data_IF_183457149716
#
_entry.id   IF_183457149716
#
_cell.length_a   1.000
_cell.length_b   1.000
_cell.length_c   1.000
_cell.angle_alpha   90.00
_cell.angle_beta   90.00
_cell.angle_gamma   90.00
#
_symmetry.space_group_name_H-M   'P 1'
#
loop_
_entity.id
_entity.type
_entity.pdbx_description
1 polymer ?
#
# COMPACT_ATOMS: atom_id res chain seq x y z
N UNK A 1 -13.17 19.98 47.20
CA UNK A 1 -11.87 20.41 47.14
C UNK A 1 -11.61 18.89 46.48
N UNK A 2 -11.44 18.99 45.06
CA UNK A 2 -10.07 18.47 44.75
C UNK A 2 -10.73 17.58 43.19
N UNK A 3 -10.10 18.50 42.22
CA UNK A 3 -10.31 18.36 40.60
C UNK A 3 -9.33 17.95 40.14
N UNK A 4 -10.02 16.75 39.17
CA UNK A 4 -9.05 15.65 38.80
C UNK A 4 -9.14 16.18 37.04
N UNK A 5 -7.90 16.42 36.67
CA UNK A 5 -7.91 16.77 35.65
C UNK A 5 -6.98 15.92 34.63
N UNK A 6 -7.68 14.86 33.98
CA UNK A 6 -6.66 14.33 33.18
C UNK A 6 -6.61 14.81 31.87
N UNK A 7 -5.16 15.04 31.79
CA UNK A 7 -4.68 15.12 30.37
C UNK A 7 -4.50 14.19 29.32
N UNK A 8 -5.34 14.49 28.24
CA UNK A 8 -4.96 13.66 27.09
C UNK A 8 -3.23 14.06 26.55
N UNK A 9 -3.09 13.12 26.55
CA UNK A 9 -1.61 13.13 25.42
C UNK A 9 -1.78 12.35 24.06
N UNK A 10 -2.26 13.14 23.23
CA UNK A 10 -2.18 13.06 21.97
C UNK A 10 -1.12 13.90 21.42
N UNK A 11 -0.03 12.74 20.87
CA UNK A 11 1.01 13.09 20.45
C UNK A 11 1.50 13.36 18.71
N UNK A 12 0.46 14.15 18.13
CA UNK A 12 0.30 14.13 17.21
C UNK A 12 1.00 15.53 16.57
N UNK A 13 2.43 15.10 15.82
CA UNK A 13 3.29 16.15 15.70
C UNK A 13 2.35 16.59 14.75
N UNK A 14 1.87 17.90 14.34
CA UNK A 14 1.17 18.12 13.60
C UNK A 14 2.52 19.22 12.48
N UNK A 15 2.82 18.77 11.44
CA UNK A 15 3.38 19.03 10.84
C UNK A 15 3.08 20.96 10.26
N UNK A 16 4.26 21.81 10.44
CA UNK A 16 3.50 23.64 9.77
C UNK A 16 2.62 23.37 8.58
N UNK A 17 1.84 24.04 8.71
CA UNK A 17 0.99 24.32 7.84
C UNK A 17 2.44 24.97 6.50
N UNK A 18 2.40 24.78 5.04
CA UNK A 18 3.40 25.39 4.03
C UNK A 18 3.14 26.50 3.95
N UNK A 19 3.87 27.23 3.77
CA UNK A 19 3.91 29.21 3.85
C UNK A 19 2.88 29.16 2.60
N UNK A 20 2.11 29.73 2.62
CA UNK A 20 0.65 30.07 1.87
C UNK A 20 1.55 31.63 0.47
N UNK A 21 2.45 31.24 0.20
CA UNK A 21 2.79 32.19 -1.05
C UNK A 21 1.64 32.18 -1.99
N UNK A 22 0.74 33.33 -2.15
CA UNK A 22 -0.17 33.07 -2.61
C UNK A 22 0.16 33.69 -3.98
N UNK A 23 0.05 33.00 -4.78
CA UNK A 23 0.14 32.90 -6.58
C UNK A 23 -0.91 33.05 -7.27
N UNK A 24 -0.64 34.60 -7.95
CA UNK A 24 -1.36 35.28 -8.37
C UNK A 24 -2.63 34.67 -9.46
N UNK A 25 -3.51 34.91 -9.52
CA UNK A 25 -4.43 34.10 -10.49
C UNK A 25 -3.75 34.39 -12.20
N UNK A 26 -3.27 35.82 -12.03
CA UNK A 26 -2.23 36.28 -13.43
C UNK A 26 -1.62 35.76 -13.53
N UNK A 27 -0.27 35.20 -12.59
CA UNK A 27 0.62 34.69 -13.21
C UNK A 27 -0.07 32.81 -13.45
N UNK A 28 -0.93 32.47 -12.91
CA UNK A 28 -1.63 31.26 -13.28
C UNK A 28 -1.82 31.26 -14.61
N UNK A 29 -2.16 31.95 -15.30
CA UNK A 29 -2.79 32.24 -16.38
C UNK A 29 -1.38 32.70 -17.39
N UNK A 30 -0.63 33.45 -16.93
CA UNK A 30 0.99 33.54 -18.13
C UNK A 30 1.90 31.91 -18.19
N UNK A 31 1.34 30.90 -17.06
CA UNK A 31 2.03 29.51 -17.78
C UNK A 31 1.26 28.35 -18.46
N UNK A 32 0.29 28.93 -19.20
CA UNK A 32 -0.70 28.44 -19.61
C UNK A 32 -0.55 27.35 -20.87
N UNK A 33 1.10 27.10 -21.12
CA UNK A 33 1.86 26.15 -21.84
C UNK A 33 2.62 25.06 -21.67
N UNK A 34 2.24 24.32 -20.60
CA UNK A 34 3.59 23.82 -19.27
C UNK A 34 2.87 23.26 -18.37
N UNK A 35 1.63 22.55 -18.89
CA UNK A 35 0.73 21.41 -18.01
C UNK A 35 1.75 19.99 -18.40
N UNK A 36 2.03 19.49 -17.27
CA UNK A 36 2.37 17.70 -17.24
C UNK A 36 1.45 17.34 -18.28
N UNK A 37 2.07 16.17 -19.19
CA UNK A 37 0.99 15.21 -20.35
C UNK A 37 0.52 13.91 -19.07
N UNK A 38 -0.27 13.68 -19.39
CA UNK A 38 -0.99 12.67 -18.52
C UNK A 38 -1.96 11.35 -19.43
N UNK A 39 -2.39 10.64 -18.61
CA UNK A 39 -3.48 9.36 -19.49
C UNK A 39 -4.75 9.69 -18.68
N UNK A 40 -5.89 9.76 -19.14
CA UNK A 40 -7.71 10.04 -18.60
C UNK A 40 -7.85 9.02 -18.23
N UNK A 41 -8.21 7.97 -17.34
CA UNK A 41 -9.21 7.06 -17.23
C UNK A 41 -11.01 7.40 -17.15
N UNK A 42 -11.56 6.35 -16.79
CA UNK A 42 -13.20 6.62 -17.05
C UNK A 42 -13.57 7.27 -15.96
N UNK A 43 -12.94 7.41 -14.74
CA UNK A 43 -13.24 7.83 -13.61
C UNK A 43 -12.97 9.41 -13.20
N UNK A 44 -12.53 9.95 -14.53
CA UNK A 44 -12.26 11.40 -14.36
C UNK A 44 -10.77 11.87 -13.37
N UNK A 45 -9.82 10.45 -13.15
CA UNK A 45 -8.91 10.24 -12.90
C UNK A 45 -7.63 10.68 -13.98
N UNK A 46 -6.44 11.07 -13.47
CA UNK A 46 -5.32 11.41 -14.41
C UNK A 46 -4.61 10.68 -13.93
N UNK A 47 -3.75 10.15 -14.98
CA UNK A 47 -1.89 9.46 -14.60
C UNK A 47 -1.00 9.97 -15.43
N UNK A 48 -0.25 10.61 -14.61
CA UNK A 48 0.69 11.83 -15.22
C UNK A 48 2.01 10.35 -15.84
N UNK A 49 2.57 10.98 -17.25
CA UNK A 49 3.55 10.50 -17.73
C UNK A 49 4.82 10.79 -17.34
N UNK A 50 4.91 9.56 -16.65
CA UNK A 50 6.21 9.75 -15.53
C UNK A 50 7.67 9.88 -16.38
N UNK A 51 7.35 9.34 -17.76
CA UNK A 51 8.70 9.79 -18.85
C UNK A 51 9.18 10.83 -19.37
N UNK A 52 7.94 11.84 -19.36
CA UNK A 52 7.85 13.24 -19.68
C UNK A 52 8.38 14.11 -18.73
N UNK A 53 8.63 13.85 -17.11
CA UNK A 53 8.83 14.46 -16.19
C UNK A 53 10.14 15.48 -16.51
N UNK A 54 10.03 16.90 -16.29
CA UNK A 54 11.32 17.67 -16.10
C UNK A 54 12.14 16.98 -14.99
N UNK A 55 13.82 17.03 -15.22
CA UNK A 55 14.56 16.71 -14.85
C UNK A 55 14.88 17.81 -13.57
N UNK A 56 14.51 18.83 -13.73
CA UNK A 56 14.68 20.28 -12.42
C UNK A 56 13.40 19.62 -11.54
N UNK A 57 14.33 19.84 -10.54
CA UNK A 57 12.66 20.09 -9.27
C UNK A 57 12.06 21.22 -9.49
N UNK A 58 12.73 22.29 -9.73
CA UNK A 58 11.96 23.89 -9.52
C UNK A 58 11.13 23.73 -10.91
N UNK A 59 11.67 23.32 -11.76
CA UNK A 59 10.93 23.29 -13.11
C UNK A 59 9.43 22.24 -13.37
N UNK A 60 9.47 20.85 -12.41
CA UNK A 60 8.52 19.89 -12.07
C UNK A 60 7.35 20.89 -11.37
N UNK A 61 8.19 21.77 -9.75
CA UNK A 61 7.32 22.04 -9.06
C UNK A 61 6.01 22.96 -9.70
N UNK A 62 6.69 24.05 -10.88
CA UNK A 62 5.94 25.08 -11.40
C UNK A 62 4.73 24.14 -12.52
N UNK A 63 5.30 23.06 -13.16
CA UNK A 63 4.22 22.63 -14.00
C UNK A 63 3.66 21.85 -13.49
N UNK A 64 3.72 21.02 -12.26
CA UNK A 64 3.16 20.40 -11.05
C UNK A 64 1.52 21.16 -10.78
N UNK A 65 1.86 22.42 -10.07
CA UNK A 65 1.17 23.48 -9.60
C UNK A 65 -0.04 24.00 -10.52
N UNK A 66 0.32 24.67 -11.65
CA UNK A 66 -0.20 24.76 -13.05
C UNK A 66 -1.30 23.49 -13.92
N UNK A 67 -0.77 22.54 -13.08
CA UNK A 67 -1.69 21.36 -13.91
C UNK A 67 -2.62 20.81 -12.94
N UNK A 68 -2.16 20.89 -11.75
CA UNK A 68 -3.05 20.58 -10.45
C UNK A 68 -4.41 21.83 -10.86
N UNK A 69 -3.52 23.23 -10.70
CA UNK A 69 -5.03 23.97 -11.01
C UNK A 69 -5.95 23.92 -12.20
N UNK A 70 -5.46 23.02 -13.47
CA UNK A 70 -6.30 23.17 -14.68
C UNK A 70 -7.06 22.05 -14.46
N UNK A 71 -6.29 20.81 -13.74
CA UNK A 71 -7.36 19.99 -13.41
C UNK A 71 -8.56 19.80 -12.09
N UNK A 72 -8.07 20.47 -11.71
CA UNK A 72 -9.09 21.46 -10.55
C UNK A 72 -10.46 21.81 -11.40
N UNK A 73 -10.27 22.56 -12.55
CA UNK A 73 -11.04 23.36 -13.23
C UNK A 73 -11.71 22.69 -14.21
N UNK A 74 -10.95 21.19 -14.68
CA UNK A 74 -11.69 20.53 -15.45
C UNK A 74 -12.63 19.27 -14.70
N UNK A 75 -12.49 19.50 -13.51
CA UNK A 75 -13.20 18.45 -12.30
C UNK A 75 -12.59 17.32 -12.17
N UNK A 76 -11.53 17.34 -12.61
CA UNK A 76 -10.79 16.35 -12.16
C UNK A 76 -10.85 15.54 -10.59
N UNK A 77 -10.53 14.14 -10.57
CA UNK A 77 -10.60 13.40 -9.07
C UNK A 77 -8.87 13.03 -8.55
N UNK A 78 -8.86 12.13 -9.07
CA UNK A 78 -7.38 11.40 -8.67
C UNK A 78 -6.46 11.58 -9.21
N UNK A 79 -5.53 12.27 -8.98
CA UNK A 79 -4.08 12.11 -9.46
C UNK A 79 -2.96 11.70 -9.24
N UNK A 80 -2.45 10.51 -10.44
CA UNK A 80 -1.61 9.47 -9.82
C UNK A 80 0.23 9.56 -11.00
N UNK A 81 1.02 10.38 -9.59
CA UNK A 81 2.45 10.24 -10.06
C UNK A 81 2.68 9.06 -9.77
N UNK A 82 3.76 8.17 -10.43
CA UNK A 82 4.60 7.59 -10.60
C UNK A 82 6.34 8.34 -10.60
N UNK A 83 6.78 7.79 -9.38
CA UNK A 83 8.54 8.55 -9.69
C UNK A 83 9.24 6.88 -9.86
N UNK A 84 9.70 6.74 -10.88
CA UNK A 84 10.64 6.32 -11.00
C UNK A 84 11.86 6.55 -9.94
N UNK A 85 12.72 5.58 -9.24
CA UNK A 85 13.63 5.75 -7.73
C UNK A 85 14.86 6.87 -8.41
N UNK A 86 15.34 6.89 -10.27
CA UNK A 86 16.25 8.03 -10.40
C UNK A 86 15.62 9.70 -10.15
N UNK A 87 14.35 9.84 -10.30
CA UNK A 87 13.40 10.93 -9.79
C UNK A 87 13.51 10.92 -8.30
N UNK A 88 13.76 10.56 -7.46
CA UNK A 88 13.90 10.71 -6.07
C UNK A 88 13.75 12.60 -5.91
N UNK A 89 14.61 13.28 -6.17
CA UNK A 89 14.02 14.40 -6.19
C UNK A 89 13.00 15.33 -6.50
N UNK A 90 12.48 14.27 -7.32
CA UNK A 90 11.04 14.91 -7.25
C UNK A 90 9.69 15.00 -6.09
N UNK A 91 10.31 13.96 -5.45
CA UNK A 91 9.44 13.10 -4.09
C UNK A 91 8.72 14.64 -3.45
N UNK A 92 9.79 15.13 -3.06
CA UNK A 92 9.58 16.52 -1.80
C UNK A 92 8.68 17.72 -3.05
N UNK A 93 8.55 18.15 -4.02
CA UNK A 93 7.92 18.47 -4.80
C UNK A 93 6.67 18.08 -4.82
N UNK A 94 6.59 16.81 -5.06
CA UNK A 94 5.13 16.65 -5.28
C UNK A 94 4.34 16.60 -3.82
N UNK A 95 5.36 16.24 -2.87
CA UNK A 95 4.54 16.36 -1.64
C UNK A 95 3.97 17.41 -1.17
N UNK A 96 5.07 18.46 -1.33
CA UNK A 96 5.05 19.89 -1.23
C UNK A 96 3.51 20.20 -1.87
N UNK A 97 3.22 19.74 -2.99
CA UNK A 97 2.24 20.20 -3.83
C UNK A 97 0.46 19.77 -3.26
N UNK A 98 0.79 18.73 -2.28
CA UNK A 98 -0.40 17.84 -1.45
C UNK A 98 -0.35 16.64 -1.79
N UNK A 99 0.60 15.74 -2.40
CA UNK A 99 0.85 14.35 -2.79
C UNK A 99 0.90 13.31 -1.68
N UNK A 100 0.02 12.14 -1.50
CA UNK A 100 0.14 11.42 -0.37
C UNK A 100 0.90 9.87 -1.14
N UNK A 101 1.45 8.96 -0.11
CA UNK A 101 2.17 8.24 -0.56
C UNK A 101 0.83 7.04 -0.57
N UNK A 102 1.08 5.91 -2.21
CA UNK A 102 -0.28 5.23 -2.02
C UNK A 102 0.90 3.90 -1.78
N UNK A 103 1.89 3.21 -2.65
CA UNK A 103 2.71 2.20 -2.73
C UNK A 103 4.10 2.72 -2.95
N UNK A 104 4.91 1.55 -2.91
CA UNK A 104 6.21 2.04 -3.43
C UNK A 104 6.84 0.62 -3.71
N UNK A 105 7.34 0.46 -4.90
CA UNK A 105 7.95 -0.87 -5.66
C UNK A 105 9.44 -0.90 -5.39
N UNK A 106 10.50 -1.89 -5.59
CA UNK A 106 11.99 -1.54 -5.34
C UNK A 106 12.23 -0.55 -6.42
N UNK A 107 11.66 -0.34 -7.82
CA UNK A 107 12.19 0.62 -8.91
C UNK A 107 11.50 1.94 -8.57
N UNK A 108 10.20 2.03 -8.04
CA UNK A 108 9.39 3.44 -7.96
C UNK A 108 8.85 3.73 -6.81
N UNK A 109 8.34 4.52 -6.89
CA UNK A 109 7.07 5.27 -5.84
C UNK A 109 5.85 5.57 -6.20
N UNK A 110 4.58 5.53 -5.83
CA UNK A 110 3.71 6.08 -6.46
C UNK A 110 3.04 6.82 -5.37
N UNK A 111 2.66 7.89 -5.92
CA UNK A 111 1.88 9.06 -4.72
C UNK A 111 0.19 9.67 -5.90
N UNK A 112 -0.11 9.97 -5.22
CA UNK A 112 -1.90 9.83 -5.33
C UNK A 112 -2.16 11.28 -4.76
N UNK A 113 -2.95 12.09 -5.44
CA UNK A 113 -3.87 13.48 -4.82
C UNK A 113 -4.96 13.48 -5.36
N UNK A 114 -6.06 13.69 -4.27
CA UNK A 114 -7.22 13.91 -4.18
C UNK A 114 -8.06 15.30 -4.48
N UNK A 115 -8.19 15.38 -5.37
CA UNK A 115 -9.01 16.86 -5.78
C UNK A 115 -10.20 17.45 -5.20
N UNK A 116 -11.03 16.40 -5.22
CA UNK A 116 -11.78 16.91 -4.79
C UNK A 116 -12.57 17.03 -3.14
N UNK A 117 -13.57 18.11 -3.00
CA UNK A 117 -13.70 18.51 -1.04
C UNK A 117 -14.23 17.04 -0.76
N UNK A 118 -15.05 16.59 -1.18
CA UNK A 118 -15.10 14.79 -0.90
C UNK A 118 -14.71 13.94 -0.31
N UNK A 119 -15.20 12.89 0.08
CA UNK A 119 -14.13 11.84 0.08
C UNK A 119 -12.94 10.75 -0.44
N UNK A 120 -12.43 10.76 -0.35
CA UNK A 120 -11.07 10.13 -1.71
C UNK A 120 -11.93 8.81 -1.81
N UNK A 121 -11.79 8.49 -2.96
CA UNK A 121 -12.75 7.22 -3.18
C UNK A 121 -11.55 6.65 -3.94
N UNK A 122 -10.27 6.65 -4.07
CA UNK A 122 -8.75 5.82 -4.59
C UNK A 122 -8.76 4.57 -3.45
N UNK A 123 -8.59 3.82 -4.36
CA UNK A 123 -8.40 2.48 -3.51
C UNK A 123 -6.98 2.78 -2.86
N UNK A 124 -7.57 1.94 -1.60
CA UNK A 124 -6.42 1.74 -0.04
C UNK A 124 -5.20 1.02 -1.35
N UNK A 125 -4.01 1.21 -0.54
CA UNK A 125 -3.21 0.41 -1.25
C UNK A 125 -3.15 -1.17 -0.19
N UNK A 126 -2.53 -2.40 -1.39
CA UNK A 126 -2.71 -3.39 -0.28
C UNK A 126 -2.26 -3.60 1.53
N UNK A 127 -3.34 -3.78 1.65
CA UNK A 127 -3.55 -4.29 3.37
C UNK A 127 -3.11 -5.89 3.95
N UNK A 128 -3.28 -6.11 3.28
CA UNK A 128 -3.32 -8.15 3.28
C UNK A 128 -2.87 -8.46 3.06
N UNK A 129 -1.39 -9.32 3.99
CA UNK A 129 -0.56 -10.84 3.27
C UNK A 129 -2.13 -11.76 3.45
N UNK A 130 -1.48 -12.30 2.47
CA UNK A 130 -2.48 -14.07 1.70
C UNK A 130 -0.90 -14.77 2.22
N UNK A 131 -1.41 -15.99 2.92
CA UNK A 131 -1.13 -16.57 3.02
C UNK A 131 -1.51 -17.51 2.56
N UNK A 132 -0.70 -19.38 2.39
CA UNK A 132 -1.47 -20.28 1.99
C UNK A 132 -1.13 -21.86 2.89
N UNK A 133 -1.92 -22.57 3.49
CA UNK A 133 -1.38 -23.82 4.11
C UNK A 133 -2.13 -24.88 2.91
N UNK A 134 -1.24 -25.75 2.50
CA UNK A 134 -1.33 -26.84 1.89
C UNK A 134 -1.67 -28.67 2.52
N UNK A 135 -2.78 -28.67 2.62
CA UNK A 135 -3.83 -30.21 3.11
C UNK A 135 -3.94 -31.11 2.10
N UNK A 136 -2.30 -31.85 2.08
CA UNK A 136 -1.65 -32.79 0.84
C UNK A 136 -1.86 -34.01 1.72
N UNK A 137 -2.98 -34.71 0.87
CA UNK A 137 -3.32 -36.04 1.05
C UNK A 137 -2.60 -37.31 -0.20
N UNK A 138 -2.02 -38.24 0.17
CA UNK A 138 -1.94 -39.30 -0.62
C UNK A 138 -3.03 -40.74 -0.60
N UNK A 139 -2.72 -41.83 -1.65
CA UNK A 139 -3.66 -42.60 -1.95
C UNK A 139 -4.08 -43.51 -0.78
N UNK A 140 -3.45 -43.61 0.42
CA UNK A 140 -3.71 -44.26 1.73
C UNK A 140 -3.90 -43.49 2.29
N UNK A 141 -4.66 -41.95 2.49
CA UNK A 141 -5.51 -41.05 3.21
C UNK A 141 -3.73 -41.01 4.64
N UNK A 142 -2.89 -40.82 4.15
CA UNK A 142 -1.95 -39.94 4.84
C UNK A 142 -1.28 -38.58 4.83
N UNK A 143 -1.38 -37.22 5.59
CA UNK A 143 -1.48 -35.95 5.46
C UNK A 143 0.44 -36.02 5.23
N UNK A 144 0.34 -34.97 4.63
CA UNK A 144 1.96 -34.59 4.47
C UNK A 144 2.12 -33.19 5.71
N UNK A 145 3.05 -33.79 6.39
CA UNK A 145 3.12 -32.89 7.71
C UNK A 145 4.60 -32.28 7.58
N UNK A 146 4.93 -31.43 7.99
CA UNK A 146 6.67 -30.53 8.03
C UNK A 146 6.97 -30.14 9.53
N UNK A 147 8.39 -30.15 9.70
CA UNK A 147 8.40 -29.61 10.99
C UNK A 147 9.60 -28.01 10.68
N UNK A 148 9.47 -27.17 10.98
CA UNK A 148 9.99 -25.73 10.15
C UNK A 148 11.52 -26.40 11.20
N UNK A 149 12.52 -25.96 10.57
CA UNK A 149 14.32 -25.84 10.58
C UNK A 149 14.21 -24.95 10.95
N UNK A 150 13.33 -23.87 10.91
CA UNK A 150 13.76 -22.19 11.27
C UNK A 150 12.13 -21.34 11.21
N UNK A 151 11.95 -20.68 12.20
CA UNK A 151 11.13 -20.10 12.17
C UNK A 151 10.04 -20.15 14.29
N UNK A 152 9.17 -19.65 14.32
CA UNK A 152 8.66 -19.70 15.91
C UNK A 152 8.27 -21.40 16.50
N UNK A 153 8.33 -22.45 15.72
CA UNK A 153 7.93 -23.64 15.71
C UNK A 153 9.35 -24.47 16.06
N UNK A 154 10.94 -24.27 15.41
CA UNK A 154 11.76 -24.82 15.59
C UNK A 154 11.89 -25.25 17.07
N UNK A 155 12.47 -26.84 16.59
CA UNK A 155 12.84 -27.32 18.01
C UNK A 155 11.79 -27.90 19.00
N UNK A 156 10.48 -27.67 18.49
CA UNK A 156 9.24 -27.92 19.58
C UNK A 156 8.48 -29.36 18.99
N UNK A 157 8.99 -29.99 18.28
CA UNK A 157 8.17 -31.06 17.60
C UNK A 157 6.95 -31.61 17.32
N UNK A 158 6.70 -29.61 16.86
CA UNK A 158 5.02 -29.58 16.65
C UNK A 158 5.35 -29.87 15.24
N UNK A 159 4.35 -30.60 14.69
CA UNK A 159 3.86 -31.03 13.09
C UNK A 159 2.98 -30.22 13.11
N UNK A 160 2.86 -29.25 11.14
CA UNK A 160 1.80 -28.66 10.79
C UNK A 160 1.85 -28.97 9.42
N UNK A 161 0.52 -28.48 8.71
CA UNK A 161 0.98 -28.64 7.27
C UNK A 161 1.97 -27.79 6.17
N UNK A 162 2.27 -27.86 5.09
CA UNK A 162 3.21 -26.84 4.97
C UNK A 162 2.20 -25.56 4.65
N UNK A 163 3.26 -24.23 4.66
CA UNK A 163 2.55 -23.09 4.69
C UNK A 163 3.79 -21.76 4.29
N UNK A 164 3.32 -20.68 3.70
CA UNK A 164 3.64 -20.09 3.31
C UNK A 164 3.17 -18.64 2.35
N UNK A 165 3.59 -17.82 2.43
CA UNK A 165 2.93 -16.27 1.84
C UNK A 165 2.85 -16.63 0.38
N UNK A 166 1.99 -16.28 -0.31
CA UNK A 166 2.33 -15.76 -2.04
C UNK A 166 2.62 -14.72 -1.90
N UNK A 167 3.77 -15.03 -2.91
CA UNK A 167 4.22 -13.92 -3.80
C UNK A 167 2.91 -12.52 -4.59
N UNK A 168 3.81 -11.69 -4.56
CA UNK A 168 2.80 -10.54 -5.55
C UNK A 168 2.03 -10.52 -6.55
N UNK A 169 1.66 -10.52 -7.10
CA UNK A 169 1.25 -11.35 -8.50
C UNK A 169 0.92 -12.72 -8.49
N UNK A 170 1.34 -13.46 -7.73
CA UNK A 170 0.99 -14.78 -7.73
C UNK A 170 -0.53 -15.62 -7.28
N UNK A 171 -0.71 -16.27 -8.06
CA UNK A 171 -1.86 -17.54 -8.27
C UNK A 171 -2.25 -17.86 -6.39
N UNK A 172 -3.19 -17.80 -5.56
CA UNK A 172 -3.46 -18.89 -4.23
C UNK A 172 -2.95 -20.25 -4.68
N UNK A 173 -3.15 -20.65 -5.77
CA UNK A 173 -2.77 -22.21 -6.09
C UNK A 173 -1.95 -22.45 -6.40
N UNK A 174 -1.01 -21.81 -7.45
CA UNK A 174 0.65 -21.78 -7.71
C UNK A 174 1.37 -21.46 -6.28
N UNK A 175 0.93 -20.80 -5.51
CA UNK A 175 1.48 -20.48 -4.38
C UNK A 175 1.70 -21.75 -3.03
N UNK A 176 0.35 -22.02 -3.40
CA UNK A 176 0.48 -23.35 -2.35
C UNK A 176 1.29 -24.93 -2.87
N UNK A 177 1.06 -24.88 -4.27
CA UNK A 177 1.38 -26.31 -4.85
C UNK A 177 3.52 -25.73 -4.35
N UNK A 178 3.69 -24.51 -5.27
CA UNK A 178 5.34 -24.04 -4.55
C UNK A 178 5.97 -24.04 -3.40
N UNK A 179 4.90 -23.93 -2.45
CA UNK A 179 5.45 -24.14 -0.76
C UNK A 179 5.46 -25.60 -0.71
N UNK A 180 4.58 -26.40 -1.05
CA UNK A 180 4.89 -28.00 -0.88
C UNK A 180 5.83 -27.99 -1.42
N UNK A 181 6.29 -28.17 -2.66
CA UNK A 181 7.79 -28.46 -3.84
C UNK A 181 8.84 -28.23 -2.39
N UNK A 182 8.73 -26.48 -2.18
CA UNK A 182 10.08 -25.85 -1.75
C UNK A 182 10.25 -26.47 -0.07
N UNK A 183 9.08 -26.50 1.02
CA UNK A 183 9.43 -27.11 1.84
C UNK A 183 9.65 -28.52 1.77
N UNK A 184 9.27 -29.34 1.30
CA UNK A 184 9.46 -30.96 0.98
C UNK A 184 9.98 -31.99 0.12
N UNK A 185 10.09 -30.97 -1.14
CA UNK A 185 10.41 -31.27 -2.42
C UNK A 185 9.40 -32.50 -3.16
N UNK A 186 8.49 -32.54 -2.72
CA UNK A 186 7.18 -33.50 -3.31
C UNK A 186 6.62 -32.40 -4.31
N UNK A 187 6.02 -33.24 -5.09
CA UNK A 187 4.77 -32.49 -6.46
C UNK A 187 4.05 -32.70 -6.19
N UNK A 188 2.83 -31.86 -5.70
CA UNK A 188 1.73 -31.69 -5.62
C UNK A 188 0.11 -30.80 -6.93
N UNK A 189 -0.73 -31.42 -6.61
CA UNK A 189 -1.96 -30.97 -7.77
C UNK A 189 -2.42 -30.18 -7.13
N UNK A 190 -3.08 -28.71 -7.02
CA UNK A 190 -3.70 -27.81 -6.46
C UNK A 190 -5.70 -29.01 -6.97
N UNK A 191 -6.63 -28.88 -6.17
CA UNK A 191 -7.89 -29.90 -5.88
C UNK A 191 -8.80 -28.47 -5.66
N UNK A 192 -8.86 -28.09 -4.72
CA UNK A 192 -9.93 -27.27 -4.00
C UNK A 192 -9.20 -26.46 -3.34
N UNK A 193 -10.03 -25.34 -3.09
CA UNK A 193 -9.91 -24.47 -1.60
C UNK A 193 -10.94 -25.07 -0.41
N UNK A 194 -10.38 -25.40 0.57
CA UNK A 194 -11.06 -26.09 1.48
C UNK A 194 -11.75 -24.96 2.65
N UNK A 195 -10.91 -23.83 2.69
CA UNK A 195 -11.06 -22.74 3.43
C UNK A 195 -10.58 -21.39 3.00
N UNK A 196 -11.04 -20.59 4.24
CA UNK A 196 -10.33 -19.05 4.34
C UNK A 196 -10.39 -18.81 5.59
N UNK A 197 -9.17 -18.15 6.85
CA UNK A 197 -9.38 -17.28 7.34
C UNK A 197 -8.78 -15.97 7.33
N UNK A 198 -9.09 -14.92 7.93
CA UNK A 198 -8.52 -13.97 8.25
C UNK A 198 -8.40 -13.41 10.21
N UNK A 199 -7.06 -13.40 10.10
CA UNK A 199 -6.70 -12.21 11.09
C UNK A 199 -6.48 -11.02 11.37
N UNK A 200 -6.75 -10.77 12.19
CA UNK A 200 -6.29 -9.20 12.22
C UNK A 200 -5.24 -8.98 13.50
N UNK A 201 -4.09 -8.78 12.87
CA UNK A 201 -3.54 -8.65 13.67
C UNK A 201 -3.18 -7.23 14.01
N UNK A 202 -4.51 -6.86 15.63
CA UNK A 202 -3.98 -5.67 16.33
C UNK A 202 -2.35 -5.76 16.80
N UNK A 203 -1.70 -5.18 16.60
CA UNK A 203 -0.49 -4.65 17.82
C UNK A 203 -0.72 -4.40 18.95
N UNK A 204 -1.24 -5.78 19.83
CA UNK A 204 -1.58 -5.35 21.00
C UNK A 204 0.12 -4.95 21.99
N UNK A 205 -0.53 -3.75 22.45
CA UNK A 205 0.08 -3.62 23.75
C UNK A 205 0.06 -4.48 24.54
N UNK A 206 1.35 -5.54 25.00
CA UNK A 206 1.27 -6.89 25.58
C UNK A 206 0.23 -6.81 26.90
N UNK A 207 -0.87 -6.58 27.08
CA UNK A 207 -1.56 -6.32 28.24
C UNK A 207 -2.39 -8.22 27.99
N UNK A 208 -1.70 -9.57 28.90
CA UNK A 208 -2.55 -10.82 29.03
C UNK A 208 -3.67 -10.14 29.62
N UNK A 209 -4.63 -10.58 29.08
CA UNK A 209 -6.32 -10.85 29.50
C UNK A 209 -7.06 -11.61 28.77
N UNK A 210 -6.80 -12.92 29.58
CA UNK A 210 -7.17 -14.37 29.41
C UNK A 210 -8.87 -14.10 29.56
N UNK A 211 -9.96 -14.30 28.56
CA UNK A 211 -11.17 -14.36 28.89
C UNK A 211 -11.79 -15.35 28.18
N UNK A 212 -11.90 -16.46 28.63
CA UNK A 212 -12.90 -17.79 28.53
C UNK A 212 -13.90 -17.38 28.64
N UNK A 213 -14.47 -17.72 26.89
CA UNK A 213 -16.04 -17.73 27.34
C UNK A 213 -16.21 -19.48 27.03
N UNK A 214 -17.35 -19.78 28.43
CA UNK A 214 -17.57 -21.34 27.68
C UNK A 214 -19.05 -20.94 27.36
N UNK A 215 -19.57 -21.99 26.71
CA UNK A 215 -20.80 -21.84 26.14
C UNK A 215 -22.12 -21.58 27.03
#
# INVERSE_FOLDING_TARGET
MDGDTSKDLSTGVALPPPDDEFVSEKELESWTNTILPGQYDSYEGVIIDHRSLPSDASVFKKYLIASIAQWKKERKHGIWLKLPIENVKLVEAAVAAGFGYHHAEPAYLMLTLWLPDGPCTLPPNASHQVGVGAFVLNDKNEILAVQEKNGPLKGTGVWKMPTGLTNQGEDIFDGAIREVKEETGVDARFVEVVGFSGCHCQSSKRSRSSTRVQR
#
